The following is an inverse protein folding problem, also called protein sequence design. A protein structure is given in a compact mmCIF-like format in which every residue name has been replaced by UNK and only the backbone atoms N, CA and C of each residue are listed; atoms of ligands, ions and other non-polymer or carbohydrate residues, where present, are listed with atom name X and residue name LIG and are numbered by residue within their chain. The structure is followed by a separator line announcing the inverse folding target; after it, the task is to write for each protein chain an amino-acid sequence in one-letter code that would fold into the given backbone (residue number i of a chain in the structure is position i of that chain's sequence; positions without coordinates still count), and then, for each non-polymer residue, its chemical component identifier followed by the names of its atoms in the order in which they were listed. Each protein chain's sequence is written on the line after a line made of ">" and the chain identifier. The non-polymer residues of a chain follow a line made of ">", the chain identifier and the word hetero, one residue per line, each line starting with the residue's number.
data_IF_201535866924
#
_entry.id   IF_201535866924
#
_cell.length_a   1.000
_cell.length_b   1.000
_cell.length_c   1.000
_cell.angle_alpha   90.00
_cell.angle_beta   90.00
_cell.angle_gamma   90.00
#
_symmetry.space_group_name_H-M   'P 1'
#
loop_
_entity.id
_entity.type
_entity.pdbx_description
1 polymer ?
#
# COMPACT_ATOMS: atom_id res chain seq x y z
N UNK A 1 21.56 -2.35 16.32
CA UNK A 1 20.17 -2.33 16.25
C UNK A 1 18.98 -1.40 16.15
N UNK A 2 19.29 -0.44 15.29
CA UNK A 2 18.60 0.97 14.51
C UNK A 2 17.64 0.44 13.93
N UNK A 3 17.08 -0.72 13.72
CA UNK A 3 15.87 -1.06 12.45
C UNK A 3 14.69 -1.03 12.87
N UNK A 4 14.07 -1.23 13.58
CA UNK A 4 12.61 -0.89 14.84
C UNK A 4 12.17 0.23 15.20
N UNK A 5 11.37 0.33 14.57
CA UNK A 5 10.75 1.75 15.04
C UNK A 5 9.23 1.51 15.41
N UNK A 6 8.99 2.30 16.25
CA UNK A 6 7.55 1.98 17.02
C UNK A 6 6.04 2.45 16.16
N UNK A 7 5.30 1.36 16.42
CA UNK A 7 3.91 1.78 15.56
C UNK A 7 4.09 1.27 14.25
N UNK A 8 5.36 0.14 13.77
CA UNK A 8 5.61 -0.15 12.21
C UNK A 8 4.85 -1.26 12.23
N UNK A 9 4.28 -1.67 11.46
CA UNK A 9 3.56 -3.07 10.38
C UNK A 9 4.61 -3.47 10.73
N UNK A 10 4.58 -5.07 11.35
CA UNK A 10 5.18 -6.50 11.11
C UNK A 10 4.32 -7.60 10.79
N UNK A 11 5.00 -8.17 9.36
CA UNK A 11 4.59 -9.25 8.78
C UNK A 11 4.88 -10.51 9.83
N UNK A 12 3.69 -11.59 10.29
CA UNK A 12 4.87 -12.84 10.83
C UNK A 12 4.26 -13.61 9.22
N UNK A 13 5.31 -14.77 9.08
CA UNK A 13 5.03 -15.63 8.20
C UNK A 13 4.67 -16.84 8.98
N UNK A 14 3.61 -17.72 8.84
CA UNK A 14 3.79 -19.32 9.09
C UNK A 14 4.69 -20.26 7.81
N UNK A 15 4.81 -21.03 8.35
CA UNK A 15 5.23 -22.74 7.51
C UNK A 15 4.15 -23.02 6.61
N UNK A 16 2.84 -22.76 6.31
CA UNK A 16 2.04 -22.44 5.65
C UNK A 16 2.01 -21.61 4.68
N UNK A 17 3.06 -20.47 4.58
CA UNK A 17 2.85 -19.09 3.67
C UNK A 17 1.64 -18.31 4.20
N UNK A 18 0.97 -18.33 5.40
CA UNK A 18 -0.40 -17.96 5.80
C UNK A 18 0.43 -16.49 5.97
N UNK A 19 0.22 -15.44 6.10
CA UNK A 19 0.60 -14.12 6.98
C UNK A 19 -0.42 -13.61 8.33
N UNK A 20 0.03 -13.00 9.16
CA UNK A 20 -0.40 -12.27 10.22
C UNK A 20 0.20 -10.95 10.20
N UNK A 21 -0.82 -9.63 9.88
CA UNK A 21 0.03 -8.51 10.24
C UNK A 21 -0.47 -8.31 11.51
N UNK A 22 1.03 -7.56 12.31
CA UNK A 22 0.68 -7.31 14.10
C UNK A 22 1.11 -5.59 13.65
N UNK A 23 1.82 -4.99 14.63
CA UNK A 23 2.16 -3.53 15.15
C UNK A 23 3.10 -4.01 16.15
N UNK A 24 4.73 -3.40 15.72
CA UNK A 24 5.78 -3.14 17.10
C UNK A 24 5.05 -2.35 17.65
N UNK A 25 4.58 -2.54 19.31
CA UNK A 25 4.33 -2.12 20.33
C UNK A 25 6.02 -1.74 21.18
N UNK A 26 6.63 -2.16 21.53
CA UNK A 26 7.75 -1.85 21.76
C UNK A 26 8.53 -2.96 21.61
N UNK A 27 10.14 -2.12 21.97
CA UNK A 27 11.44 -3.42 21.71
C UNK A 27 12.03 -2.81 22.56
N UNK A 28 12.18 -3.96 24.04
CA UNK A 28 13.21 -3.73 25.22
C UNK A 28 13.75 -5.13 25.22
N UNK A 29 14.93 -4.62 25.93
CA UNK A 29 16.21 -6.13 26.11
C UNK A 29 16.39 -6.89 25.21
N UNK A 30 16.22 -6.82 23.91
CA UNK A 30 16.51 -7.52 22.52
C UNK A 30 14.98 -8.26 22.16
N UNK A 31 14.15 -7.67 23.11
CA UNK A 31 12.77 -8.66 23.20
C UNK A 31 12.24 -7.73 21.89
N UNK A 32 11.34 -8.30 20.95
CA UNK A 32 10.57 -7.46 20.21
C UNK A 32 8.60 -7.75 20.50
N UNK A 33 7.86 -6.50 21.35
CA UNK A 33 6.47 -6.67 21.62
C UNK A 33 5.63 -6.51 20.33
N UNK A 34 4.66 -7.68 20.39
CA UNK A 34 3.84 -7.40 18.92
C UNK A 34 2.90 -6.91 19.30
N UNK A 35 1.92 -6.63 18.68
CA UNK A 35 0.74 -6.46 19.14
C UNK A 35 -0.46 -6.79 18.00
N UNK A 36 -1.47 -7.01 17.88
CA UNK A 36 -2.03 -8.06 16.78
C UNK A 36 -3.49 -7.01 16.85
N UNK A 37 -4.17 -7.02 16.13
CA UNK A 37 -5.68 -6.36 16.17
C UNK A 37 -6.41 -7.72 15.93
N UNK A 38 -7.33 -8.10 17.15
CA UNK A 38 -8.09 -9.26 16.93
C UNK A 38 -9.31 -9.50 15.95
N UNK A 39 -9.16 -7.89 15.30
CA UNK A 39 -10.82 -8.13 14.20
C UNK A 39 -10.30 -8.58 12.68
N UNK A 40 -9.26 -9.51 12.69
CA UNK A 40 -8.54 -9.79 11.54
C UNK A 40 -8.70 -11.33 11.41
N UNK A 41 -9.93 -11.86 10.56
CA UNK A 41 -10.16 -13.10 10.34
C UNK A 41 -9.00 -14.24 10.18
N UNK A 42 -8.02 -13.87 9.65
CA UNK A 42 -6.61 -14.30 9.42
C UNK A 42 -5.85 -14.49 11.03
N UNK A 43 -6.21 -13.72 12.09
CA UNK A 43 -5.29 -13.92 13.03
C UNK A 43 -5.46 -16.07 13.66
N UNK A 44 -4.19 -16.44 13.54
CA UNK A 44 -3.61 -17.42 13.95
C UNK A 44 -3.15 -17.54 15.45
N UNK A 45 -3.74 -18.10 16.07
CA UNK A 45 -3.09 -17.88 17.54
C UNK A 45 -1.49 -18.14 17.50
N UNK A 46 -0.86 -17.72 18.04
CA UNK A 46 1.00 -18.04 18.00
C UNK A 46 1.14 -18.75 19.29
N UNK A 47 1.61 -19.50 19.24
CA UNK A 47 2.09 -20.56 20.78
C UNK A 47 3.67 -20.44 21.32
N UNK A 48 3.72 -20.35 22.38
CA UNK A 48 4.93 -19.91 23.17
C UNK A 48 5.85 -21.26 22.67
N UNK A 49 7.16 -21.20 22.79
CA UNK A 49 8.18 -21.83 21.70
C UNK A 49 8.49 -21.88 20.17
N UNK A 50 6.88 -21.23 19.56
CA UNK A 50 7.42 -21.49 18.00
C UNK A 50 8.27 -20.39 17.82
N UNK A 51 8.94 -20.95 16.58
CA UNK A 51 9.92 -20.14 15.43
C UNK A 51 9.10 -19.03 14.51
N UNK A 52 8.63 -18.40 14.65
CA UNK A 52 8.31 -17.60 13.25
C UNK A 52 9.00 -16.74 12.47
N UNK A 53 8.71 -16.61 11.28
CA UNK A 53 9.72 -15.65 10.35
C UNK A 53 8.75 -14.44 10.03
N UNK A 54 9.36 -13.16 10.58
CA UNK A 54 9.17 -12.22 10.86
C UNK A 54 9.89 -10.94 9.03
N UNK A 55 8.67 -10.13 8.97
CA UNK A 55 9.21 -8.78 8.16
C UNK A 55 8.51 -7.63 8.64
N UNK A 56 9.64 -7.00 8.78
CA UNK A 56 9.67 -5.27 8.81
C UNK A 56 9.77 -4.42 7.72
N UNK A 57 9.01 -3.92 7.40
CA UNK A 57 9.27 -2.73 5.82
C UNK A 57 9.98 -1.08 6.87
N UNK A 58 10.86 -0.50 6.33
CA UNK A 58 11.04 0.93 6.97
C UNK A 58 11.47 1.46 5.19
N UNK A 59 10.40 1.99 5.01
CA UNK A 59 10.69 2.97 3.44
C UNK A 59 10.55 1.70 2.52
N UNK A 60 11.65 1.80 1.37
CA UNK A 60 11.63 0.88 0.16
C UNK A 60 12.48 -0.36 0.62
N UNK A 61 12.99 -0.57 1.86
CA UNK A 61 13.54 -2.19 2.30
C UNK A 61 12.70 -2.91 3.38
N UNK A 62 12.78 -4.11 3.29
CA UNK A 62 12.32 -4.77 4.62
C UNK A 62 13.31 -5.45 5.29
N UNK A 63 13.48 -6.38 6.23
CA UNK A 63 13.95 -7.05 6.87
C UNK A 63 13.36 -8.16 7.38
N UNK A 64 13.53 -9.44 6.52
CA UNK A 64 13.03 -10.70 7.21
C UNK A 64 14.06 -11.01 8.44
N UNK A 65 13.45 -11.44 9.68
CA UNK A 65 14.41 -11.97 10.21
C UNK A 65 13.24 -13.50 10.81
N UNK A 66 13.85 -14.45 11.91
CA UNK A 66 13.29 -15.26 12.59
C UNK A 66 13.53 -14.71 13.76
N UNK A 67 12.33 -15.39 14.78
CA UNK A 67 11.84 -15.52 15.93
C UNK A 67 11.63 -15.94 16.92
N UNK A 68 11.36 -15.84 18.04
CA UNK A 68 10.89 -17.29 18.97
C UNK A 68 9.89 -16.56 19.55
N UNK A 69 8.73 -17.27 19.71
CA UNK A 69 7.71 -16.38 20.63
C UNK A 69 7.48 -17.35 22.30
N UNK A 70 8.01 -15.70 22.61
CA UNK A 70 8.60 -16.35 24.50
C UNK A 70 7.49 -16.03 25.54
N UNK A 71 6.59 -15.23 24.93
CA UNK A 71 5.76 -14.84 25.79
C UNK A 71 3.95 -14.29 25.05
N UNK A 72 3.12 -14.40 25.74
CA UNK A 72 2.15 -13.60 25.82
C UNK A 72 1.23 -13.07 26.31
N UNK A 73 1.14 -11.53 26.71
CA UNK A 73 0.47 -10.80 27.22
C UNK A 73 -0.79 -10.60 27.02
N UNK A 74 -2.21 -11.37 27.68
CA UNK A 74 -3.27 -10.94 27.51
C UNK A 74 -3.54 -9.57 28.27
N UNK A 75 -4.20 -8.83 27.39
CA UNK A 75 -4.87 -7.24 27.54
C UNK A 75 -6.07 -7.33 26.67
N UNK A 76 -6.51 -5.73 26.28
CA UNK A 76 -7.70 -5.28 25.58
C UNK A 76 -7.47 -6.06 24.31
N UNK A 77 -5.96 -6.75 23.93
CA UNK A 77 -5.85 -6.88 22.57
C UNK A 77 -4.15 -8.05 22.79
N UNK A 78 -3.88 -9.11 22.47
CA UNK A 78 -2.74 -9.54 22.75
C UNK A 78 -1.33 -9.24 22.15
N UNK A 79 -0.40 -9.26 23.32
CA UNK A 79 0.70 -8.89 22.52
C UNK A 79 1.81 -10.14 22.81
N UNK A 80 2.48 -10.04 21.71
CA UNK A 80 3.20 -10.94 21.82
C UNK A 80 4.67 -10.96 22.08
N UNK A 81 5.13 -11.33 22.98
CA UNK A 81 6.85 -11.32 22.96
C UNK A 81 7.58 -11.83 21.92
N UNK A 82 8.48 -11.79 21.17
CA UNK A 82 9.22 -12.42 20.24
C UNK A 82 10.94 -11.99 20.54
N UNK A 83 11.97 -13.21 20.80
CA UNK A 83 13.14 -12.77 21.77
C UNK A 83 13.45 -14.06 20.27
N UNK A 84 15.31 -14.05 20.96
CA UNK A 84 16.03 -14.53 19.76
C UNK A 84 16.15 -14.61 18.39
N UNK A 85 16.10 -12.98 18.44
CA UNK A 85 15.65 -12.03 16.56
C UNK A 85 17.27 -12.67 16.10
N UNK A 86 17.09 -13.57 14.94
CA UNK A 86 18.36 -14.10 14.09
C UNK A 86 18.03 -14.09 12.74
N UNK A 87 18.56 -14.47 11.74
CA UNK A 87 18.76 -14.61 10.45
C UNK A 87 18.28 -13.25 9.80
N UNK A 88 18.60 -12.55 10.29
CA UNK A 88 18.49 -10.80 9.42
C UNK A 88 18.46 -11.37 7.70
N UNK A 89 17.69 -11.01 6.71
CA UNK A 89 17.64 -10.71 5.76
C UNK A 89 17.23 -9.73 5.22
N UNK A 90 17.87 -8.94 3.95
CA UNK A 90 17.18 -7.38 3.57
C UNK A 90 16.83 -8.07 2.57
N UNK A 91 15.18 -7.90 2.65
CA UNK A 91 14.20 -7.93 1.32
C UNK A 91 13.60 -7.06 1.00
N UNK A 92 13.30 -7.04 -0.53
CA UNK A 92 12.30 -5.91 -1.42
C UNK A 92 11.21 -6.36 -2.44
N UNK A 93 9.94 -6.07 -0.99
CA UNK A 93 9.02 -6.51 -1.80
C UNK A 93 8.43 -5.68 -2.43
N UNK A 94 9.02 -4.56 -3.32
CA UNK A 94 7.99 -3.82 -4.23
C UNK A 94 9.38 -3.47 -5.89
N UNK A 95 8.24 -4.08 -6.47
CA UNK A 95 10.08 -4.09 -8.14
C UNK A 95 9.69 -2.49 -8.50
N UNK A 96 8.31 -1.80 -7.78
CA UNK A 96 8.53 -0.26 -8.49
C UNK A 96 8.55 0.84 -7.32
N UNK A 97 9.69 1.74 -7.49
CA UNK A 97 9.57 2.74 -6.76
C UNK A 97 8.21 3.42 -6.54
N UNK A 98 7.70 3.60 -5.13
CA UNK A 98 6.54 4.79 -5.12
C UNK A 98 7.16 6.39 -4.43
N UNK A 99 6.31 7.15 -5.22
CA UNK A 99 6.82 8.58 -4.60
C UNK A 99 5.72 9.20 -4.39
N UNK A 100 5.88 9.61 -3.29
CA UNK A 100 4.73 10.68 -2.82
C UNK A 100 4.63 11.82 -3.50
N UNK A 101 3.40 11.91 -3.92
CA UNK A 101 2.69 13.06 -4.78
C UNK A 101 1.19 13.40 -4.08
N UNK A 102 1.36 15.05 -4.09
CA UNK A 102 -0.36 15.03 -3.78
C UNK A 102 -0.58 16.03 -5.15
N UNK A 103 -2.12 15.43 -5.93
CA UNK A 103 -2.23 16.00 -6.83
C UNK A 103 -3.56 15.78 -7.34
N UNK A 104 -4.05 16.16 -8.18
CA UNK A 104 -5.88 15.76 -8.84
C UNK A 104 -5.48 14.77 -9.72
N UNK A 105 -6.41 13.68 -9.38
CA UNK A 105 -6.95 12.99 -10.68
C UNK A 105 -8.84 13.10 -10.74
N UNK A 106 -8.85 12.57 -11.89
CA UNK A 106 -10.55 12.04 -12.63
C UNK A 106 -10.45 10.60 -12.02
N UNK A 107 -11.28 9.88 -11.89
CA UNK A 107 -11.55 8.56 -11.80
C UNK A 107 -13.45 8.05 -12.22
N UNK A 108 -13.20 6.42 -12.68
CA UNK A 108 -14.32 6.61 -12.78
C UNK A 108 -14.86 4.71 -12.63
N UNK A 109 -15.93 4.35 -12.42
CA UNK A 109 -16.05 3.10 -12.23
C UNK A 109 -16.97 2.46 -12.77
N UNK A 110 -17.46 3.23 -13.90
CA UNK A 110 -18.31 3.46 -15.18
C UNK A 110 -18.33 1.72 -15.85
N UNK A 111 -18.76 0.88 -15.38
CA UNK A 111 -19.19 -0.62 -16.53
C UNK A 111 -18.81 -0.40 -17.80
N UNK A 112 -19.76 0.79 -18.43
CA UNK A 112 -20.00 1.17 -19.63
C UNK A 112 -18.16 1.90 -20.33
N UNK A 113 -17.45 2.24 -19.68
CA UNK A 113 -16.00 2.31 -20.39
C UNK A 113 -14.64 1.44 -19.39
N UNK A 114 -15.31 0.74 -18.78
CA UNK A 114 -14.48 0.07 -18.26
C UNK A 114 -13.83 -1.45 -19.28
N UNK A 115 -14.53 -1.64 -19.99
CA UNK A 115 -15.13 -2.61 -20.72
C UNK A 115 -14.61 -2.19 -22.34
N UNK A 116 -13.99 -1.45 -22.50
CA UNK A 116 -13.40 -0.23 -23.54
C UNK A 116 -11.79 -0.21 -23.67
N UNK A 117 -11.30 -0.90 -24.83
CA UNK A 117 -9.90 -0.57 -24.46
C UNK A 117 -9.70 1.32 -24.67
N UNK A 118 -8.56 0.94 -24.62
CA UNK A 118 -7.55 2.42 -23.93
C UNK A 118 -8.36 3.55 -25.77
N UNK A 119 -8.40 2.88 -27.17
CA UNK A 119 -8.68 4.18 -28.23
C UNK A 119 -9.71 4.21 -28.12
N UNK A 120 -10.74 3.27 -27.83
CA UNK A 120 -12.14 3.71 -27.71
C UNK A 120 -12.50 4.55 -26.37
N UNK A 121 -11.99 4.36 -25.69
CA UNK A 121 -11.95 5.58 -24.11
C UNK A 121 -11.65 6.64 -24.74
N UNK A 122 -10.52 6.65 -25.70
CA UNK A 122 -10.19 8.13 -25.56
C UNK A 122 -11.15 9.31 -26.89
N UNK A 123 -11.57 7.88 -27.52
CA UNK A 123 -12.95 8.09 -28.65
C UNK A 123 -14.20 9.07 -28.14
N UNK A 124 -14.46 8.03 -26.87
CA UNK A 124 -15.53 7.60 -26.47
C UNK A 124 -15.69 9.42 -25.11
N UNK A 125 -14.87 9.46 -24.94
CA UNK A 125 -14.77 10.56 -23.17
C UNK A 125 -14.35 12.08 -23.93
N UNK A 126 -13.77 12.19 -25.42
CA UNK A 126 -14.10 13.72 -26.23
C UNK A 126 -14.66 14.32 -25.48
N UNK A 127 -14.78 15.45 -24.87
CA UNK A 127 -15.64 16.62 -24.51
C UNK A 127 -16.96 15.96 -23.36
N UNK A 128 -16.84 14.75 -22.78
CA UNK A 128 -17.62 14.35 -21.95
C UNK A 128 -17.15 13.90 -20.69
N UNK A 129 -17.15 14.78 -19.42
CA UNK A 129 -16.66 14.71 -18.44
C UNK A 129 -17.69 13.43 -16.78
N UNK A 130 -19.12 13.54 -17.37
CA UNK A 130 -20.11 13.32 -16.73
C UNK A 130 -19.53 11.89 -16.12
N UNK A 131 -18.92 10.71 -16.47
CA UNK A 131 -18.63 9.68 -16.29
C UNK A 131 -17.57 9.83 -14.97
N UNK A 132 -16.92 10.69 -14.72
CA UNK A 132 -15.55 10.89 -13.88
C UNK A 132 -15.92 11.61 -12.71
N UNK A 133 -15.52 11.24 -11.37
CA UNK A 133 -15.42 12.09 -10.16
C UNK A 133 -13.92 12.57 -9.84
N UNK A 134 -13.51 13.70 -9.26
CA UNK A 134 -12.56 13.70 -8.15
C UNK A 134 -12.21 12.88 -7.74
N UNK A 135 -10.98 12.59 -7.68
CA UNK A 135 -9.68 11.97 -6.50
C UNK A 135 -8.77 12.80 -5.90
N UNK A 136 -7.87 12.26 -5.70
CA UNK A 136 -6.37 12.84 -4.99
C UNK A 136 -5.50 11.74 -4.71
N UNK A 137 -4.37 12.27 -5.91
CA UNK A 137 -3.38 10.93 -5.65
C UNK A 137 -2.57 11.26 -4.28
N UNK A 138 -1.95 10.27 -3.77
CA UNK A 138 -1.02 10.55 -2.88
C UNK A 138 0.49 10.03 -2.74
N UNK A 139 0.58 8.69 -3.59
CA UNK A 139 1.55 7.76 -4.34
C UNK A 139 1.08 7.66 -5.36
N UNK A 140 2.01 7.53 -5.98
CA UNK A 140 2.36 7.09 -7.36
C UNK A 140 3.61 6.25 -7.88
N UNK A 141 3.31 4.96 -8.75
CA UNK A 141 4.73 3.79 -9.09
C UNK A 141 4.82 3.85 -10.37
N UNK A 142 5.23 3.17 -11.06
CA UNK A 142 5.19 2.30 -12.12
C UNK A 142 4.42 1.18 -12.66
N UNK A 143 3.81 0.74 -11.53
CA UNK A 143 2.70 -0.46 -11.23
C UNK A 143 1.59 -0.24 -10.61
N UNK A 144 1.58 1.30 -9.70
CA UNK A 144 0.00 1.48 -9.61
C UNK A 144 0.33 2.98 -8.41
N UNK A 145 -0.76 2.89 -8.36
CA UNK A 145 -1.38 4.32 -7.51
C UNK A 145 -1.79 4.04 -5.75
N UNK A 146 -1.97 4.83 -5.18
CA UNK A 146 -2.35 5.01 -3.65
C UNK A 146 -3.36 6.48 -4.30
N UNK A 147 -4.23 6.72 -4.12
CA UNK A 147 -5.93 7.57 -4.59
C UNK A 147 -6.29 7.74 -3.27
N UNK A 148 -6.77 8.56 -2.81
CA UNK A 148 -8.44 9.09 -2.00
C UNK A 148 -9.35 9.66 -2.64
N UNK A 149 -10.71 8.82 -2.05
CA UNK A 149 -11.77 9.72 -2.81
C UNK A 149 -13.11 9.69 -1.73
N UNK A 150 -13.85 10.10 -1.39
CA UNK A 150 -15.06 9.82 -1.21
C UNK A 150 -15.85 8.60 -1.32
N UNK A 151 -15.95 7.93 -2.22
CA UNK A 151 -16.72 7.07 -2.48
C UNK A 151 -16.36 5.64 -2.11
N UNK A 152 -16.71 4.61 -1.28
CA UNK A 152 -16.49 3.48 -0.81
C UNK A 152 -16.53 2.56 -1.99
N UNK A 153 -15.36 1.67 -2.39
CA UNK A 153 -14.80 0.78 -3.52
C UNK A 153 -15.25 -0.34 -2.70
N UNK A 154 -15.02 -1.65 -3.85
CA UNK A 154 -14.82 -3.00 -2.86
C UNK A 154 -13.59 -3.31 -3.50
N UNK A 155 -12.87 -4.45 -2.89
CA UNK A 155 -12.15 -5.08 -2.96
C UNK A 155 -12.23 -5.35 -4.13
N UNK A 156 -10.77 -5.56 -5.19
CA UNK A 156 -10.78 -6.29 -6.42
C UNK A 156 -11.96 -4.95 -7.51
N UNK A 157 -12.17 -3.81 -7.28
CA UNK A 157 -13.43 -3.53 -7.79
C UNK A 157 -12.32 -2.58 -9.49
N UNK A 158 -12.86 -3.30 -10.58
CA UNK A 158 -12.04 -2.07 -11.81
C UNK A 158 -12.03 -0.54 -11.39
N UNK A 159 -11.48 0.16 -11.74
CA UNK A 159 -11.39 1.77 -11.69
C UNK A 159 -10.40 2.08 -12.66
N UNK A 160 -11.22 2.99 -13.51
CA UNK A 160 -10.54 4.01 -15.18
C UNK A 160 -10.08 4.73 -13.97
N UNK A 161 -8.68 5.33 -14.43
CA UNK A 161 -7.90 6.76 -14.09
C UNK A 161 -7.85 8.03 -15.03
N UNK A 162 -7.76 8.94 -15.25
CA UNK A 162 -7.41 10.06 -16.07
C UNK A 162 -6.41 10.73 -15.03
N UNK A 163 -5.06 10.95 -15.22
CA UNK A 163 -3.96 11.10 -14.73
C UNK A 163 -3.54 12.38 -15.78
N UNK A 164 -3.34 13.65 -14.86
CA UNK A 164 -2.25 14.40 -15.49
C UNK A 164 -0.66 14.52 -15.31
N UNK A 165 -0.43 13.79 -16.72
CA UNK A 165 1.31 13.08 -16.48
C UNK A 165 2.21 14.08 -17.73
N UNK A 166 3.53 14.80 -16.87
CA UNK A 166 3.48 15.60 -18.14
C UNK A 166 3.02 16.55 -18.68
N UNK A 167 2.10 17.26 -18.57
CA UNK A 167 0.89 18.32 -19.28
C UNK A 167 -0.58 17.42 -20.08
N UNK A 168 -0.03 16.32 -20.16
CA UNK A 168 -0.95 14.96 -21.38
C UNK A 168 -1.58 14.54 -19.71
N UNK A 169 -3.26 14.42 -20.11
CA UNK A 169 -3.64 13.09 -20.07
C UNK A 169 -3.26 11.77 -20.14
N UNK A 170 -3.31 10.79 -19.68
CA UNK A 170 -2.93 9.53 -19.34
C UNK A 170 -4.11 8.50 -18.76
N UNK A 171 -4.61 7.79 -19.67
CA UNK A 171 -5.84 7.06 -19.12
C UNK A 171 -5.41 5.57 -18.75
N UNK A 172 -5.65 5.16 -17.74
CA UNK A 172 -5.18 3.69 -16.63
C UNK A 172 -6.10 3.39 -16.13
N UNK A 173 -6.07 2.00 -16.75
CA UNK A 173 -7.53 0.79 -15.79
C UNK A 173 -6.29 0.01 -14.16
N UNK A 174 -7.39 0.28 -13.31
CA UNK A 174 -6.27 -0.25 -12.27
C UNK A 174 -7.75 -0.89 -11.70
N UNK A 175 -7.36 -1.59 -10.59
CA UNK A 175 -7.69 -2.79 -9.96
C UNK A 175 -7.32 -2.41 -8.36
N UNK A 176 -8.44 -2.23 -7.02
CA UNK A 176 -8.37 -2.42 -6.06
C UNK A 176 -8.36 -2.90 -5.55
N UNK A 177 -6.35 -3.10 -4.53
CA UNK A 177 -6.22 -4.27 -3.61
C UNK A 177 -6.35 -4.04 -2.32
N UNK A 178 -6.36 -2.69 -1.20
CA UNK A 178 -5.90 -2.14 -0.16
C UNK A 178 -6.89 -1.06 -0.06
N UNK A 179 -7.71 -1.15 0.98
CA UNK A 179 -8.57 -0.04 1.41
C UNK A 179 -8.04 0.24 3.01
N UNK A 180 -8.27 1.96 3.65
CA UNK A 180 -8.27 2.19 4.48
C UNK A 180 -9.63 3.45 4.88
N UNK A 181 -9.65 3.94 5.99
CA UNK A 181 -10.92 4.96 5.75
C UNK A 181 -9.99 6.16 6.88
N UNK A 182 -10.22 7.03 6.56
CA UNK A 182 -10.13 7.91 7.21
C UNK A 182 -11.08 9.09 7.36
N UNK A 183 -11.68 8.85 8.94
CA UNK A 183 -12.35 9.51 9.09
C UNK A 183 -12.04 11.05 9.47
N UNK A 184 -12.61 11.67 9.75
CA UNK A 184 -12.32 13.18 9.82
C UNK A 184 -13.61 14.07 10.67
N UNK A 185 -14.15 15.08 10.97
CA UNK A 185 -15.48 15.13 11.91
C UNK A 185 -16.95 15.60 10.99
N UNK A 186 -15.86 15.98 9.79
CA UNK A 186 -17.50 16.09 8.69
C UNK A 186 -17.15 15.39 7.77
N UNK A 187 -16.13 15.05 7.09
CA UNK A 187 -16.07 13.90 5.74
C UNK A 187 -15.06 12.43 6.12
N UNK A 188 -15.93 11.16 5.48
CA UNK A 188 -15.24 10.27 5.59
C UNK A 188 -15.01 10.00 3.52
N UNK A 189 -13.49 10.16 4.22
CA UNK A 189 -12.49 9.82 3.19
C UNK A 189 -11.86 8.37 3.11
N UNK A 190 -12.30 7.72 1.75
CA UNK A 190 -11.76 6.22 1.27
C UNK A 190 -10.33 6.76 1.06
N UNK A 191 -8.81 5.97 1.20
CA UNK A 191 -7.82 5.59 0.42
C UNK A 191 -7.47 4.02 -0.01
N UNK A 192 -7.33 4.33 -1.37
CA UNK A 192 -6.76 2.94 -1.66
C UNK A 192 -5.66 2.64 -2.22
N UNK A 193 -5.39 1.33 -2.42
CA UNK A 193 -3.85 1.27 -2.97
C UNK A 193 -4.38 0.39 -4.59
N UNK A 194 -3.70 0.80 -5.42
CA UNK A 194 -4.82 0.12 -6.87
C UNK A 194 -3.10 -0.14 -7.83
N UNK A 195 -3.34 -1.46 -8.24
CA UNK A 195 -2.27 -1.78 -9.15
C UNK A 195 -3.03 -1.42 -10.36
N UNK A 196 -2.34 -1.14 -11.21
CA UNK A 196 -2.60 -0.75 -12.58
C UNK A 196 -2.25 -2.25 -13.69
N UNK A 197 -3.63 -2.36 -14.33
CA UNK A 197 -3.70 -3.44 -15.34
C UNK A 197 -3.69 -2.87 -16.41
N UNK A 198 -3.61 -4.05 -17.55
CA UNK A 198 -3.13 -3.87 -18.81
C UNK A 198 -2.61 -2.32 -19.65
N UNK A 199 -1.64 -1.99 -18.37
CA UNK A 199 -0.51 -0.85 -18.52
C UNK A 199 0.51 -1.49 -19.66
N UNK A 200 0.69 -0.64 -20.64
CA UNK A 200 1.57 -0.69 -21.89
C UNK A 200 3.02 -0.35 -21.09
N UNK A 201 4.00 -0.86 -21.80
CA UNK A 201 5.47 -0.92 -21.70
C UNK A 201 5.86 0.74 -21.88
N UNK A 202 5.02 1.65 -22.52
CA UNK A 202 5.38 3.09 -22.63
C UNK A 202 4.45 3.73 -22.36
N UNK A 203 3.28 3.78 -21.49
CA UNK A 203 3.08 4.16 -20.96
C UNK A 203 3.73 3.71 -18.97
N UNK A 204 4.17 2.19 -18.91
CA UNK A 204 4.78 2.41 -17.82
C UNK A 204 5.83 3.70 -17.90
N UNK A 205 6.47 3.20 -18.77
CA UNK A 205 8.17 4.11 -19.00
C UNK A 205 7.58 5.77 -18.80
N UNK A 206 6.31 6.47 -19.07
CA UNK A 206 6.25 7.91 -19.08
C UNK A 206 6.07 8.34 -17.69
N UNK A 207 5.27 7.10 -16.91
CA UNK A 207 5.42 7.01 -15.40
C UNK A 207 6.45 7.38 -14.59
N UNK A 208 7.57 6.30 -15.14
CA UNK A 208 8.98 6.52 -14.93
C UNK A 208 9.54 7.99 -14.49
N UNK A 209 9.33 8.46 -15.74
CA UNK A 209 10.08 9.46 -16.27
C UNK A 209 9.65 10.50 -15.39
N UNK A 210 7.97 11.02 -15.39
CA UNK A 210 7.18 11.53 -14.38
C UNK A 210 8.00 11.76 -13.21
N UNK A 211 7.75 10.41 -12.35
CA UNK A 211 8.68 10.41 -11.42
C UNK A 211 10.23 10.53 -10.45
N UNK A 212 10.52 10.64 -11.62
CA UNK A 212 12.09 10.91 -11.87
C UNK A 212 12.25 12.56 -11.59
N UNK A 213 11.11 13.25 -12.05
CA UNK A 213 10.90 14.60 -12.20
C UNK A 213 10.40 14.85 -10.96
N UNK A 214 9.73 14.18 -10.32
CA UNK A 214 8.94 14.53 -8.95
C UNK A 214 9.86 14.15 -7.73
N UNK A 215 10.70 13.18 -7.93
CA UNK A 215 12.16 12.80 -6.92
C UNK A 215 12.67 14.04 -6.84
N UNK A 216 13.11 14.55 -8.23
CA UNK A 216 14.26 15.90 -7.93
C UNK A 216 13.30 17.00 -7.29
N UNK A 217 12.08 17.51 -7.98
CA UNK A 217 11.19 18.38 -7.26
C UNK A 217 11.28 18.19 -5.63
N UNK A 218 11.06 17.13 -4.82
CA UNK A 218 10.67 16.96 -3.99
C UNK A 218 12.03 17.30 -2.94
N UNK A 219 13.13 16.74 -3.46
CA UNK A 219 14.53 17.34 -2.71
C UNK A 219 14.67 18.24 -3.12
N UNK A 220 14.15 19.21 -3.66
CA UNK A 220 14.18 20.61 -3.11
C UNK A 220 13.74 21.48 -2.97
N UNK A 221 13.00 21.02 -2.34
CA UNK A 221 11.61 21.51 -1.45
C UNK A 221 11.91 21.15 0.17
N UNK A 222 12.41 19.95 0.42
CA UNK A 222 13.62 19.98 1.46
C UNK A 222 14.84 20.31 2.08
N UNK A 223 15.22 21.22 1.27
CA UNK A 223 16.40 22.23 1.49
C UNK A 223 15.78 23.30 1.98
#
# INVERSE_FOLDING_TARGET
>A
MDNFELNVKIELIYEDDETTEGIIHDFLDDKLYVAFIADDKKFKLLYIDEVVTCVVFKGIYGYSFEATITNRIIGDYPIYELSNLCNFIRVQRRDDVRVDCVDTLEYSISPSLLNLSIPELEKKIVGNNKYFKPGIVLDLSGGGIKFSCEKSLNKDQLILFKLMIDKENMLLKGKALHKSINMSSNDTMYTYGVQFIDITELQRERIIKYLFVLMRKNKQNKR
#
